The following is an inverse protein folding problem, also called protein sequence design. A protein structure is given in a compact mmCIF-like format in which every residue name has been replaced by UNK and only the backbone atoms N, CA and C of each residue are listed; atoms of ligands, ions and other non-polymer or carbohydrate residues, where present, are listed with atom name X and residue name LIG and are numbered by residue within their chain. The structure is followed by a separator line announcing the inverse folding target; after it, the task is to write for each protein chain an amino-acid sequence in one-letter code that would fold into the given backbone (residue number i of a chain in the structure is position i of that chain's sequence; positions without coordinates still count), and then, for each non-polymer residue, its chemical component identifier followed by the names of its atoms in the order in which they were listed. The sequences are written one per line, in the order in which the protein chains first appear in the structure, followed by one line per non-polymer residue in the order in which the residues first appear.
data_IF_442974515600
#
_entry.id   IF_442974515600
#
_cell.length_a   1.000
_cell.length_b   1.000
_cell.length_c   1.000
_cell.angle_alpha   90.00
_cell.angle_beta   90.00
_cell.angle_gamma   90.00
#
_symmetry.space_group_name_H-M   'P 1'
#
loop_
_entity.id
_entity.type
_entity.pdbx_description
1 polymer ?
#
# COMPACT_ATOMS: atom_id res chain seq x y z
N UNK A 1 -42.66 -2.81 -7.74
CA UNK A 1 -41.81 -3.63 -7.58
C UNK A 1 -40.71 -2.69 -6.89
N UNK A 2 -40.16 -2.69 -5.60
CA UNK A 2 -39.48 -1.82 -5.36
C UNK A 2 -37.88 -2.56 -5.55
N UNK A 3 -36.97 -2.27 -6.41
CA UNK A 3 -35.54 -3.00 -6.83
C UNK A 3 -34.94 -2.62 -5.06
N UNK A 4 -34.42 -3.73 -4.72
CA UNK A 4 -33.90 -3.80 -3.59
C UNK A 4 -32.75 -3.86 -4.24
N UNK A 5 -31.91 -2.37 -3.76
CA UNK A 5 -30.45 -1.65 -3.66
C UNK A 5 -29.31 -3.07 -2.89
N UNK A 6 -28.88 -3.72 -3.28
CA UNK A 6 -28.14 -5.02 -2.89
C UNK A 6 -26.91 -4.13 -2.51
N UNK A 7 -26.90 -2.82 -1.73
CA UNK A 7 -25.55 -2.29 -1.50
C UNK A 7 -24.83 -3.54 -0.61
N UNK A 8 -23.37 -3.75 -1.04
CA UNK A 8 -22.78 -4.74 -0.42
C UNK A 8 -22.34 -4.20 0.88
N UNK A 9 -21.75 -5.28 1.82
CA UNK A 9 -22.68 -4.93 3.78
C UNK A 9 -21.01 -3.99 3.92
N UNK A 10 -21.39 -3.02 4.85
CA UNK A 10 -20.57 -2.38 4.92
C UNK A 10 -18.95 -2.55 5.81
N UNK A 11 -18.00 -2.57 4.81
CA UNK A 11 -16.47 -3.10 5.71
C UNK A 11 -16.47 -2.40 7.07
N UNK A 12 -16.18 -3.60 7.98
CA UNK A 12 -15.43 -3.20 9.50
C UNK A 12 -14.07 -2.18 9.21
N UNK A 13 -13.29 -2.27 8.56
CA UNK A 13 -12.20 -2.56 7.99
C UNK A 13 -11.54 -2.15 6.88
N UNK A 14 -10.35 -1.79 6.46
CA UNK A 14 -10.34 -0.82 4.83
C UNK A 14 -8.77 -1.80 4.65
N UNK A 15 -8.18 -2.40 3.45
CA UNK A 15 -7.37 -3.04 3.54
C UNK A 15 -6.27 -2.23 2.54
N UNK A 16 -5.26 -1.81 2.93
CA UNK A 16 -4.18 -0.62 1.74
C UNK A 16 -3.42 -1.75 1.65
N UNK A 17 -2.66 -1.52 0.24
CA UNK A 17 -1.30 -2.78 -0.15
C UNK A 17 -0.55 -1.40 -0.75
N UNK A 18 0.72 -2.00 0.09
CA UNK A 18 1.57 -0.61 -0.82
C UNK A 18 2.76 -1.06 -1.47
N UNK A 19 3.34 -1.11 -2.32
CA UNK A 19 4.15 -1.52 -2.90
C UNK A 19 6.13 -0.27 -3.44
N UNK A 20 7.23 -0.58 -2.79
CA UNK A 20 8.14 0.00 -2.54
C UNK A 20 9.11 -0.61 -3.22
N UNK A 21 9.74 -0.12 -4.00
CA UNK A 21 10.91 -0.35 -4.99
C UNK A 21 11.69 0.75 -5.41
N UNK A 22 11.77 1.99 -4.90
CA UNK A 22 12.72 2.90 -5.33
C UNK A 22 14.26 2.47 -5.37
N UNK A 23 14.87 1.11 -4.52
CA UNK A 23 16.43 1.30 -4.39
C UNK A 23 16.47 -0.37 -4.78
N UNK A 24 17.73 -0.47 -4.14
CA UNK A 24 17.74 -2.29 -3.92
C UNK A 24 17.28 -3.49 -3.21
N UNK A 25 15.73 -2.90 -2.89
CA UNK A 25 14.92 -3.91 -2.32
C UNK A 25 13.63 -3.18 -2.34
N UNK A 26 13.16 -4.87 -2.85
CA UNK A 26 11.72 -4.79 -3.26
C UNK A 26 10.87 -4.94 -1.89
N UNK A 27 9.79 -4.48 -1.59
CA UNK A 27 8.86 -4.66 -0.69
C UNK A 27 7.27 -4.56 -1.17
N UNK A 28 6.68 -5.31 -0.79
CA UNK A 28 5.18 -5.18 -0.74
C UNK A 28 4.70 -5.54 1.12
N UNK A 29 3.79 -4.96 1.57
CA UNK A 29 2.86 -4.88 2.82
C UNK A 29 1.46 -4.41 2.97
N UNK A 30 0.40 -5.22 3.68
CA UNK A 30 -0.93 -4.34 3.63
C UNK A 30 -1.00 -4.17 5.10
N UNK A 31 -1.78 -3.54 5.04
CA UNK A 31 -2.31 -2.17 6.57
C UNK A 31 -3.75 -2.14 6.46
N UNK A 32 -4.61 -3.15 7.72
CA UNK A 32 -5.77 -2.76 8.19
C UNK A 32 -5.71 -1.39 8.64
N UNK A 33 -7.22 -0.73 8.25
CA UNK A 33 -7.25 0.73 8.73
C UNK A 33 -8.58 0.31 9.46
N UNK A 34 -9.09 0.93 10.32
CA UNK A 34 -10.58 1.09 10.66
C UNK A 34 -11.01 1.74 9.45
N UNK A 35 -12.46 1.20 9.25
CA UNK A 35 -13.15 1.80 8.28
C UNK A 35 -13.76 3.52 9.10
N UNK A 36 -13.95 4.47 8.22
CA UNK A 36 -14.26 5.61 8.87
C UNK A 36 -15.90 5.38 9.07
N UNK A 37 -15.76 5.95 10.58
CA UNK A 37 -17.26 6.33 11.30
C UNK A 37 -18.43 6.99 10.47
N UNK A 38 -19.12 6.46 9.41
CA UNK A 38 -19.79 7.72 8.61
C UNK A 38 -21.23 8.21 9.68
N UNK A 39 -21.41 7.89 10.55
CA UNK A 39 -22.27 8.18 11.90
C UNK A 39 -22.33 9.47 12.24
N UNK A 40 -20.45 9.63 12.37
CA UNK A 40 -20.35 10.98 13.22
C UNK A 40 -19.79 12.37 12.40
N UNK A 41 -20.15 12.57 11.24
CA UNK A 41 -19.92 13.50 10.57
C UNK A 41 -20.55 14.77 11.00
N UNK A 42 -20.35 15.28 12.31
CA UNK A 42 -20.60 17.06 12.87
C UNK A 42 -19.48 17.69 11.79
N UNK A 43 -20.41 18.51 11.58
CA UNK A 43 -19.79 19.73 11.17
C UNK A 43 -18.21 20.02 12.36
N UNK A 44 -16.95 20.02 12.08
CA UNK A 44 -16.56 20.77 13.02
C UNK A 44 -16.41 22.45 12.82
N UNK A 45 -17.11 23.09 13.91
CA UNK A 45 -17.05 24.73 13.93
C UNK A 45 -16.20 25.33 13.74
N UNK A 46 -15.53 26.04 12.38
CA UNK A 46 -14.10 26.69 12.11
C UNK A 46 -14.38 27.92 12.97
N UNK A 47 -13.31 27.44 14.30
CA UNK A 47 -13.39 28.54 15.16
C UNK A 47 -11.44 29.08 14.48
N UNK A 48 -11.38 30.46 13.91
CA UNK A 48 -10.07 30.66 13.58
C UNK A 48 -9.57 30.85 14.89
N UNK A 49 -8.45 30.26 15.43
CA UNK A 49 -7.70 30.33 16.68
C UNK A 49 -6.65 29.89 16.31
N UNK A 50 -5.21 30.97 15.67
CA UNK A 50 -3.80 30.67 15.49
C UNK A 50 -3.56 30.34 17.53
N UNK A 51 -2.82 29.06 17.07
CA UNK A 51 -1.74 28.43 18.23
C UNK A 51 -1.36 26.96 17.91
N UNK A 52 0.08 27.62 18.38
CA UNK A 52 1.33 26.47 18.00
C UNK A 52 1.17 25.86 18.31
N UNK A 53 2.11 24.78 16.93
CA UNK A 53 2.25 23.87 16.53
C UNK A 53 3.02 22.66 17.76
N UNK A 54 3.02 21.67 18.13
CA UNK A 54 3.32 21.05 18.79
C UNK A 54 3.58 20.28 17.38
N UNK A 55 5.02 19.49 17.25
CA UNK A 55 4.90 18.26 16.04
C UNK A 55 4.87 17.48 16.39
N UNK A 56 4.12 16.63 15.94
CA UNK A 56 4.18 14.78 16.37
C UNK A 56 3.45 13.88 17.48
N UNK A 57 2.74 14.15 17.55
CA UNK A 57 2.01 12.02 17.62
C UNK A 57 0.80 12.21 16.37
N UNK A 58 0.95 11.85 15.33
CA UNK A 58 -0.17 11.79 14.68
C UNK A 58 -0.72 10.34 15.31
N UNK A 59 -1.53 10.54 15.55
CA UNK A 59 -2.97 9.36 16.24
C UNK A 59 -2.53 8.20 15.08
N UNK A 60 -1.91 6.89 15.81
CA UNK A 60 -2.25 5.86 15.80
C UNK A 60 -3.70 5.27 16.23
N UNK A 61 -4.85 5.33 15.53
CA UNK A 61 -6.04 5.15 15.91
C UNK A 61 -6.60 3.60 15.33
N UNK A 62 -5.53 3.12 15.30
CA UNK A 62 -6.35 1.50 15.06
C UNK A 62 -5.55 1.19 13.55
N UNK A 63 -4.66 1.47 13.10
CA UNK A 63 -4.31 0.74 11.83
C UNK A 63 -3.39 -0.50 12.25
N UNK A 64 -3.50 -1.69 11.25
CA UNK A 64 -2.33 -2.49 12.25
C UNK A 64 -1.85 -2.92 10.76
N UNK A 65 -0.19 -3.45 10.71
CA UNK A 65 0.33 -4.51 9.71
C UNK A 65 0.38 -5.41 9.56
N UNK A 66 -0.34 -6.16 8.65
CA UNK A 66 -0.59 -7.27 8.48
C UNK A 66 0.28 -8.50 7.63
N UNK A 67 0.69 -7.67 7.01
CA UNK A 67 2.13 -8.12 6.33
C UNK A 67 3.08 -6.83 5.90
N UNK A 68 4.72 -7.09 5.30
CA UNK A 68 5.68 -6.74 5.25
C UNK A 68 6.75 -7.43 4.41
N UNK A 69 6.30 -8.04 3.70
CA UNK A 69 7.21 -9.03 2.62
C UNK A 69 7.96 -7.99 2.22
N UNK A 70 10.03 -8.67 2.07
CA UNK A 70 10.64 -8.30 1.53
C UNK A 70 11.67 -8.78 0.66
N UNK A 71 12.33 -8.25 -0.45
CA UNK A 71 13.02 -9.45 -1.66
C UNK A 71 14.20 -8.41 -1.66
N UNK A 72 15.58 -8.80 -1.64
CA UNK A 72 16.51 -7.97 -1.81
C UNK A 72 17.34 -7.99 -2.20
N UNK A 73 17.90 -7.04 -3.71
CA UNK A 73 19.14 -7.45 -4.08
C UNK A 73 20.17 -7.10 -4.25
N UNK A 74 21.23 -8.54 -3.66
CA UNK A 74 22.34 -8.25 -3.40
C UNK A 74 23.34 -8.19 -4.37
N UNK A 75 23.82 -7.19 -4.84
CA UNK A 75 24.60 -7.09 -5.95
C UNK A 75 26.05 -7.40 -5.73
N UNK A 76 27.15 -7.93 -6.60
CA UNK A 76 28.50 -8.38 -6.43
C UNK A 76 29.45 -7.43 -5.97
N UNK A 77 30.24 -7.33 -5.12
CA UNK A 77 30.83 -6.67 -4.05
C UNK A 77 31.86 -5.67 -4.90
N UNK A 78 31.68 -4.26 -4.81
CA UNK A 78 32.14 -3.11 -5.42
C UNK A 78 31.30 -2.60 -6.64
N UNK A 79 30.48 -3.53 -7.47
CA UNK A 79 29.53 -3.16 -7.99
C UNK A 79 28.61 -1.54 -8.06
N UNK A 80 28.21 -1.66 -7.07
CA UNK A 80 27.09 -0.88 -6.35
C UNK A 80 25.87 -1.33 -6.74
N UNK A 81 24.71 -0.73 -7.03
CA UNK A 81 23.50 -1.18 -7.06
C UNK A 81 23.10 -0.65 -8.71
N UNK A 82 23.27 -1.48 -9.81
CA UNK A 82 23.12 -0.19 -10.83
C UNK A 82 21.90 -0.66 -11.49
N UNK A 83 21.12 0.60 -12.11
CA UNK A 83 19.52 0.51 -12.21
C UNK A 83 19.29 -0.99 -13.02
N UNK A 84 19.94 -1.26 -14.13
CA UNK A 84 19.17 -2.19 -15.11
C UNK A 84 18.77 -3.29 -14.20
N UNK A 85 20.24 -3.96 -12.92
CA UNK A 85 19.93 -5.06 -12.93
C UNK A 85 19.12 -4.95 -11.81
N UNK A 86 18.87 -4.00 -10.48
CA UNK A 86 17.59 -3.45 -10.00
C UNK A 86 16.31 -4.04 -10.46
N UNK A 87 16.04 -3.23 -11.75
CA UNK A 87 14.56 -2.83 -12.39
C UNK A 87 14.45 -4.93 -12.56
N UNK A 88 15.67 -5.28 -13.12
CA UNK A 88 15.02 -6.52 -13.77
C UNK A 88 14.96 -7.87 -12.67
N UNK A 89 15.68 -7.89 -11.18
CA UNK A 89 15.09 -8.03 -9.91
C UNK A 89 13.98 -7.39 -9.83
N UNK A 90 13.48 -7.03 -9.64
CA UNK A 90 11.80 -5.68 -9.28
C UNK A 90 11.47 -6.46 -9.72
N UNK A 91 11.12 -7.18 -11.35
CA UNK A 91 10.38 -7.30 -12.68
C UNK A 91 10.17 -8.90 -12.01
N UNK A 92 11.21 -9.54 -11.77
CA UNK A 92 11.56 -11.40 -11.71
C UNK A 92 10.74 -11.80 -10.18
N UNK A 93 10.52 -10.89 -9.58
CA UNK A 93 10.08 -10.90 -8.14
C UNK A 93 8.83 -10.69 -7.47
N UNK A 94 8.28 -9.34 -8.36
CA UNK A 94 6.82 -8.30 -7.62
C UNK A 94 6.11 -9.62 -7.56
N UNK A 95 5.56 -10.33 -8.34
CA UNK A 95 4.71 -11.42 -8.24
C UNK A 95 4.64 -12.42 -7.28
N UNK A 96 5.71 -12.82 -7.43
CA UNK A 96 6.00 -13.63 -5.70
C UNK A 96 6.09 -13.30 -4.23
N UNK A 97 6.70 -12.02 -4.26
CA UNK A 97 6.64 -11.14 -3.37
C UNK A 97 4.82 -10.66 -2.58
N UNK A 98 4.05 -10.35 -4.16
CA UNK A 98 3.09 -10.05 -3.83
C UNK A 98 1.90 -10.91 -3.25
N UNK A 99 2.18 -12.38 -4.18
CA UNK A 99 1.15 -13.55 -3.78
C UNK A 99 1.74 -13.88 -2.03
N UNK A 100 3.18 -13.74 -1.80
CA UNK A 100 3.47 -13.87 -0.39
C UNK A 100 3.06 -12.64 0.70
N UNK A 101 2.86 -11.45 0.62
CA UNK A 101 2.10 -10.64 0.95
C UNK A 101 0.68 -10.60 1.28
N UNK A 102 -0.15 -11.72 0.25
CA UNK A 102 -1.52 -11.22 0.09
C UNK A 102 -1.63 -12.83 1.44
N UNK A 103 -1.00 -14.15 1.39
CA UNK A 103 -0.68 -15.01 2.08
C UNK A 103 -0.61 -15.03 3.76
N UNK A 104 0.48 -14.01 3.53
CA UNK A 104 1.08 -13.59 5.39
C UNK A 104 -0.16 -12.71 5.72
N UNK A 105 -0.69 -11.76 5.03
CA UNK A 105 -1.99 -10.78 5.64
C UNK A 105 -3.28 -11.74 5.37
N UNK A 106 -3.48 -12.89 4.94
CA UNK A 106 -4.33 -13.82 5.47
C UNK A 106 -5.70 -13.33 4.21
N UNK A 107 -5.18 -12.83 3.21
CA UNK A 107 -6.32 -12.21 2.57
C UNK A 107 -6.83 -13.17 1.17
N UNK A 108 -7.85 -13.71 0.90
CA UNK A 108 -8.00 -14.66 -0.01
C UNK A 108 -8.69 -14.20 -1.61
N UNK A 109 -9.53 -13.43 -1.42
CA UNK A 109 -10.02 -12.62 -2.45
C UNK A 109 -9.53 -11.32 -2.56
N UNK A 110 -8.18 -10.69 -3.50
CA UNK A 110 -8.24 -9.31 -2.78
C UNK A 110 -8.91 -8.80 -3.94
N UNK A 111 -9.15 -9.06 -4.87
CA UNK A 111 -10.46 -8.40 -5.70
C UNK A 111 -11.49 -7.52 -4.77
N UNK A 112 -11.93 -8.28 -3.81
CA UNK A 112 -13.03 -8.07 -3.13
C UNK A 112 -12.64 -6.80 -1.92
N UNK A 113 -11.34 -7.18 -1.45
CA UNK A 113 -10.73 -7.36 0.21
C UNK A 113 -9.94 -5.98 -0.09
N UNK A 114 -9.01 -5.98 -1.05
CA UNK A 114 -8.23 -5.16 -0.89
C UNK A 114 -8.93 -3.55 -1.51
N UNK A 115 -8.83 -2.33 -0.58
CA UNK A 115 -9.76 -1.27 -0.57
C UNK A 115 -8.65 -0.26 -1.63
N UNK A 116 -7.29 -0.09 -1.68
CA UNK A 116 -6.07 0.88 -2.07
C UNK A 116 -5.08 0.28 -2.06
N UNK A 117 -4.51 0.40 -3.38
CA UNK A 117 -3.11 0.78 -3.24
C UNK A 117 -2.11 1.60 -3.98
N UNK A 118 -1.48 1.29 -3.12
CA UNK A 118 -0.01 2.45 -2.98
C UNK A 118 0.92 2.10 -3.59
N UNK A 119 1.92 2.97 -4.20
CA UNK A 119 3.15 2.92 -4.58
C UNK A 119 4.15 3.79 -4.68
N UNK A 120 5.71 3.79 -4.01
CA UNK A 120 6.61 4.55 -3.99
C UNK A 120 6.49 5.07 -5.54
N UNK A 121 5.88 7.04 -5.59
CA UNK A 121 6.52 7.62 -6.71
C UNK A 121 7.65 7.72 -7.33
N UNK A 122 8.33 8.32 -5.95
CA UNK A 122 10.03 8.70 -6.17
C UNK A 122 10.29 9.29 -4.53
N UNK A 123 11.14 9.94 -4.20
CA UNK A 123 12.66 9.87 -5.25
C UNK A 123 12.93 8.45 -5.26
N UNK A 124 14.14 8.55 -6.21
CA UNK A 124 14.74 6.67 -6.25
C UNK A 124 15.26 6.25 -7.86
N UNK A 125 15.73 5.38 -8.06
CA UNK A 125 16.36 4.88 -9.61
C UNK A 125 15.26 4.27 -10.01
N UNK A 126 15.32 5.28 -11.57
CA UNK A 126 14.15 5.29 -12.57
C UNK A 126 13.67 3.78 -13.21
N UNK A 127 14.35 2.81 -13.47
CA UNK A 127 13.68 1.49 -13.77
C UNK A 127 13.07 0.81 -12.38
N UNK A 128 13.86 0.53 -11.50
CA UNK A 128 13.16 0.23 -10.37
C UNK A 128 11.61 0.65 -10.12
N UNK A 129 11.70 2.36 -10.01
CA UNK A 129 10.42 2.87 -9.80
C UNK A 129 9.48 2.49 -10.90
N UNK A 130 9.88 2.25 -11.77
CA UNK A 130 9.20 2.19 -13.29
C UNK A 130 8.22 1.12 -12.69
N UNK A 131 9.17 -0.49 -12.92
CA UNK A 131 8.85 -1.36 -12.30
C UNK A 131 7.83 -1.73 -11.37
N UNK A 132 7.62 -1.15 -10.71
CA UNK A 132 6.97 -1.32 -8.93
C UNK A 132 5.65 0.12 -9.88
N UNK A 133 5.78 1.33 -10.66
CA UNK A 133 4.53 1.56 -10.62
C UNK A 133 3.56 1.09 -11.51
N UNK A 134 4.25 0.30 -12.38
CA UNK A 134 3.40 -0.43 -13.21
C UNK A 134 2.62 -1.66 -13.17
N UNK A 135 3.43 -2.65 -11.95
CA UNK A 135 2.61 -3.41 -11.49
C UNK A 135 1.92 -3.12 -10.37
N UNK A 136 2.14 -2.42 -9.58
CA UNK A 136 0.95 -1.88 -9.04
C UNK A 136 -0.27 -0.83 -9.38
N UNK A 137 -0.09 -0.09 -10.55
CA UNK A 137 -1.40 0.08 -11.24
C UNK A 137 -1.81 -1.09 -12.20
N UNK A 138 -1.61 -2.14 -12.59
CA UNK A 138 -1.92 -3.48 -13.10
C UNK A 138 -2.48 -4.57 -12.02
N UNK A 139 -2.18 -4.05 -10.84
CA UNK A 139 -3.35 -4.53 -9.78
C UNK A 139 -4.08 -4.18 -9.54
N UNK A 140 -4.41 -2.50 -9.57
CA UNK A 140 -5.27 -1.82 -9.08
C UNK A 140 -6.09 -1.79 -10.62
N UNK A 141 -6.03 -2.36 -11.50
CA UNK A 141 -6.70 -2.62 -12.54
C UNK A 141 -7.48 -4.31 -12.53
N UNK A 142 -7.06 -5.23 -11.92
CA UNK A 142 -7.19 -6.67 -11.64
C UNK A 142 -8.01 -6.38 -10.57
N UNK A 143 -7.56 -6.04 -9.30
CA UNK A 143 -8.16 -5.87 -8.00
C UNK A 143 -8.94 -4.66 -8.04
#
# INVERSE_FOLDING_TARGET
MSALTNHPPKKRRLLALGCEGSANKLGIGIISHPAPDTSSFTPHPTTNNKRDHPRDKAQQDGAQVLSNVRHTYNSPPGTGFLPKDTAAHHRAHFCDVALEALRVAGVRNPRDEIDCIAYTKGPGMGGPLTSVAVAARTLALLW
#
